data_IF_938670333598
#
_entry.id   IF_938670333598
#
_cell.length_a   1.000
_cell.length_b   1.000
_cell.length_c   1.000
_cell.angle_alpha   90.00
_cell.angle_beta   90.00
_cell.angle_gamma   90.00
#
_symmetry.space_group_name_H-M   'P 1'
#
loop_
_entity.id
_entity.type
_entity.pdbx_description
1 polymer ?
#
# COMPACT_ATOMS: atom_id res chain seq x y z
N UNK A 1 -35.48 -49.99 -21.26
CA UNK A 1 -35.46 -49.18 -19.95
C UNK A 1 -34.24 -47.92 -20.03
N UNK A 2 -34.40 -46.84 -20.17
CA UNK A 2 -33.59 -45.63 -20.19
C UNK A 2 -32.80 -45.17 -20.87
N UNK A 3 -33.46 -43.72 -21.44
CA UNK A 3 -32.55 -42.88 -22.20
C UNK A 3 -31.73 -42.41 -21.69
N UNK A 4 -30.76 -41.95 -22.47
CA UNK A 4 -30.03 -40.29 -22.32
C UNK A 4 -29.82 -39.84 -23.57
N UNK A 5 -30.10 -38.29 -23.19
CA UNK A 5 -30.60 -37.05 -24.32
C UNK A 5 -29.03 -36.56 -24.39
N UNK A 6 -29.09 -36.15 -25.52
CA UNK A 6 -28.11 -34.66 -25.96
C UNK A 6 -26.98 -34.31 -25.21
N UNK A 7 -26.19 -33.97 -25.74
CA UNK A 7 -25.35 -32.55 -25.52
C UNK A 7 -24.02 -32.41 -25.77
N UNK A 8 -23.26 -32.17 -26.87
CA UNK A 8 -22.44 -31.03 -27.15
C UNK A 8 -22.26 -30.32 -28.82
N UNK A 9 -23.12 -29.71 -28.98
CA UNK A 9 -23.16 -28.88 -29.64
C UNK A 9 -22.02 -27.80 -29.80
N UNK A 10 -20.83 -28.27 -29.96
CA UNK A 10 -19.60 -27.59 -30.12
C UNK A 10 -19.09 -26.87 -31.25
N UNK A 11 -19.27 -25.41 -31.62
CA UNK A 11 -19.30 -24.81 -32.64
C UNK A 11 -17.46 -24.48 -33.11
N UNK A 12 -16.97 -25.18 -33.90
CA UNK A 12 -15.76 -25.07 -34.96
C UNK A 12 -15.52 -23.64 -35.00
N UNK A 13 -15.61 -22.71 -34.74
CA UNK A 13 -15.69 -21.21 -35.02
C UNK A 13 -14.52 -20.30 -34.34
N UNK A 14 -13.49 -20.91 -33.19
CA UNK A 14 -12.50 -20.29 -32.40
C UNK A 14 -10.93 -20.86 -32.67
N UNK A 15 -10.97 -21.56 -33.62
CA UNK A 15 -9.78 -21.76 -33.90
C UNK A 15 -8.93 -20.83 -34.31
N UNK A 16 -9.08 -19.33 -34.46
CA UNK A 16 -8.67 -18.34 -34.93
C UNK A 16 -8.21 -17.13 -33.62
N UNK A 17 -8.37 -17.67 -32.13
CA UNK A 17 -8.27 -17.60 -31.13
C UNK A 17 -7.16 -18.14 -30.39
N UNK A 18 -6.47 -18.94 -30.98
CA UNK A 18 -5.00 -19.41 -30.62
C UNK A 18 -4.19 -18.31 -30.70
N UNK A 19 -4.79 -17.67 -29.20
CA UNK A 19 -3.36 -16.75 -28.89
C UNK A 19 -2.59 -17.68 -27.78
N UNK A 20 -0.90 -17.67 -28.15
CA UNK A 20 -0.28 -18.70 -27.71
C UNK A 20 -0.51 -17.94 -26.20
N UNK A 21 -0.09 -19.64 -25.32
CA UNK A 21 -0.72 -18.93 -24.31
C UNK A 21 0.40 -17.90 -23.59
N UNK A 22 -0.06 -17.17 -22.60
CA UNK A 22 0.82 -15.70 -22.42
C UNK A 22 1.65 -16.71 -21.62
N UNK A 23 2.84 -16.30 -21.44
CA UNK A 23 3.84 -16.87 -20.76
C UNK A 23 3.41 -16.28 -19.69
N UNK A 24 2.68 -16.70 -18.61
CA UNK A 24 2.43 -15.99 -17.54
C UNK A 24 3.65 -15.51 -17.23
N UNK A 25 3.98 -14.04 -16.74
CA UNK A 25 5.52 -13.39 -16.15
C UNK A 25 5.29 -14.11 -14.12
N UNK A 26 4.13 -14.41 -13.78
CA UNK A 26 3.20 -14.63 -12.98
C UNK A 26 4.14 -16.39 -12.14
N UNK A 27 4.67 -17.17 -13.76
CA UNK A 27 5.16 -18.57 -13.03
C UNK A 27 6.44 -18.33 -12.40
N UNK A 28 6.98 -16.95 -13.09
CA UNK A 28 8.37 -17.13 -12.64
C UNK A 28 8.73 -16.54 -10.54
N UNK A 29 7.44 -16.00 -10.37
CA UNK A 29 7.30 -15.63 -9.08
C UNK A 29 7.03 -16.32 -8.28
N UNK A 30 6.08 -17.39 -8.17
CA UNK A 30 5.74 -18.51 -7.55
C UNK A 30 6.92 -19.80 -7.02
N UNK A 31 7.70 -19.75 -8.01
CA UNK A 31 9.47 -20.61 -7.70
C UNK A 31 10.61 -19.92 -6.98
N UNK A 32 10.13 -18.62 -7.42
CA UNK A 32 11.81 -17.19 -7.00
C UNK A 32 12.14 -18.20 -5.75
N UNK A 33 11.73 -18.30 -4.80
CA UNK A 33 12.03 -18.70 -3.26
C UNK A 33 12.48 -20.22 -3.19
N UNK A 34 12.14 -21.23 -4.29
CA UNK A 34 12.45 -22.70 -4.36
C UNK A 34 14.19 -22.21 -4.92
N UNK A 35 14.39 -21.88 -6.09
CA UNK A 35 15.62 -21.41 -7.16
C UNK A 35 16.77 -20.81 -6.07
N UNK A 36 16.47 -19.99 -5.26
CA UNK A 36 17.39 -19.29 -4.32
C UNK A 36 17.49 -20.51 -3.16
N UNK A 37 16.67 -21.54 -2.57
CA UNK A 37 17.41 -22.32 -1.83
C UNK A 37 17.91 -23.63 -2.41
N UNK A 38 17.06 -24.18 -3.37
CA UNK A 38 17.62 -25.42 -4.36
C UNK A 38 18.35 -25.06 -5.85
N UNK A 39 19.58 -25.97 -5.44
CA UNK A 39 20.26 -26.23 -7.12
C UNK A 39 19.53 -26.31 -7.97
N UNK A 40 19.73 -26.42 -9.56
CA UNK A 40 19.07 -27.25 -10.70
C UNK A 40 18.50 -28.71 -10.76
N UNK A 41 17.62 -28.55 -11.14
CA UNK A 41 16.96 -29.96 -10.58
C UNK A 41 17.68 -31.26 -11.71
N UNK A 42 18.32 -32.17 -11.23
CA UNK A 42 18.70 -33.37 -12.11
C UNK A 42 17.91 -34.61 -11.91
N UNK A 43 18.09 -35.82 -12.92
CA UNK A 43 17.38 -37.02 -12.86
C UNK A 43 18.38 -37.93 -11.96
N UNK A 44 17.56 -38.19 -11.05
CA UNK A 44 18.48 -39.39 -9.94
C UNK A 44 17.48 -41.20 -10.06
N UNK A 45 18.03 -41.85 -10.40
CA UNK A 45 17.72 -43.04 -10.63
C UNK A 45 17.27 -43.77 -9.19
N UNK A 46 16.13 -43.99 -8.66
CA UNK A 46 15.58 -44.42 -7.26
C UNK A 46 16.00 -45.99 -6.62
N UNK A 47 16.32 -46.02 -6.18
CA UNK A 47 17.48 -47.66 -5.71
C UNK A 47 15.70 -48.53 -5.15
N UNK A 48 14.85 -47.76 -4.74
CA UNK A 48 13.77 -48.85 -4.17
C UNK A 48 12.65 -49.18 -5.53
N UNK A 49 12.75 -48.50 -6.54
CA UNK A 49 11.83 -48.43 -7.44
C UNK A 49 12.06 -48.50 -9.08
N UNK A 50 13.31 -48.23 -9.04
CA UNK A 50 13.84 -48.32 -10.46
C UNK A 50 13.31 -47.15 -11.53
N UNK A 51 12.68 -46.50 -10.96
CA UNK A 51 12.00 -45.04 -11.54
C UNK A 51 12.83 -43.69 -11.64
N UNK A 52 13.40 -42.95 -12.53
CA UNK A 52 13.76 -42.28 -12.63
C UNK A 52 12.70 -40.46 -11.95
N UNK A 53 13.47 -40.26 -10.82
CA UNK A 53 12.93 -39.15 -10.03
C UNK A 53 13.82 -37.81 -10.00
N UNK A 54 12.85 -36.75 -10.68
CA UNK A 54 13.47 -35.22 -10.72
C UNK A 54 13.88 -34.57 -9.28
N UNK A 55 14.96 -34.67 -8.78
CA UNK A 55 15.61 -34.49 -7.60
C UNK A 55 16.09 -32.72 -7.35
N UNK A 56 16.21 -31.47 -6.07
CA UNK A 56 17.12 -30.85 -6.53
C UNK A 56 17.73 -31.05 -4.75
N UNK A 57 18.63 -30.41 -4.84
CA UNK A 57 19.49 -30.45 -3.76
C UNK A 57 19.18 -29.03 -3.32
N UNK A 58 19.15 -28.93 -1.59
CA UNK A 58 19.45 -28.22 -0.71
C UNK A 58 20.34 -27.44 -0.57
N UNK A 59 20.96 -26.08 -0.82
CA UNK A 59 22.43 -25.15 -1.39
C UNK A 59 22.40 -25.32 0.43
N UNK A 60 21.86 -25.02 1.56
CA UNK A 60 21.89 -25.24 2.93
C UNK A 60 22.46 -26.73 3.16
N UNK A 61 21.52 -27.12 3.39
CA UNK A 61 22.02 -28.45 3.98
C UNK A 61 23.21 -29.20 2.93
N UNK A 62 23.73 -29.23 1.64
CA UNK A 62 24.66 -29.22 1.26
C UNK A 62 25.65 -28.15 1.89
N UNK A 63 25.79 -27.52 2.25
CA UNK A 63 26.59 -26.85 3.01
C UNK A 63 26.95 -26.76 4.32
N UNK A 64 26.23 -27.74 5.46
CA UNK A 64 26.38 -27.69 6.43
C UNK A 64 26.57 -29.07 6.30
N UNK A 65 26.93 -29.84 5.26
CA UNK A 65 27.53 -30.97 5.17
C UNK A 65 26.67 -32.33 6.12
N UNK A 66 25.08 -31.71 5.85
CA UNK A 66 24.39 -33.09 6.43
C UNK A 66 23.91 -34.16 5.44
N UNK A 67 23.59 -34.86 6.06
CA UNK A 67 23.91 -36.90 4.81
C UNK A 67 22.44 -36.71 4.23
N UNK A 68 21.24 -36.00 4.22
CA UNK A 68 20.35 -35.84 3.70
C UNK A 68 20.48 -34.07 2.94
N UNK A 69 20.38 -34.03 2.00
CA UNK A 69 20.98 -32.35 1.37
C UNK A 69 19.12 -32.88 -0.37
N UNK A 70 19.39 -34.34 -0.55
CA UNK A 70 18.57 -34.23 -2.04
C UNK A 70 17.17 -34.14 -1.61
N UNK A 71 16.28 -34.00 -2.32
CA UNK A 71 14.76 -33.60 -2.26
C UNK A 71 13.89 -33.79 -3.53
N UNK A 72 12.62 -34.57 -3.68
CA UNK A 72 11.90 -34.67 -5.24
C UNK A 72 11.58 -33.28 -5.51
N UNK A 73 11.83 -32.70 -6.80
CA UNK A 73 11.46 -31.55 -7.71
C UNK A 73 9.81 -30.98 -7.23
N UNK A 74 8.99 -31.34 -6.13
CA UNK A 74 8.10 -31.40 -6.01
C UNK A 74 8.08 -29.95 -5.24
N UNK A 75 7.20 -28.89 -5.59
CA UNK A 75 7.05 -27.55 -5.24
C UNK A 75 6.63 -27.59 -3.41
N UNK A 76 5.71 -28.49 -2.97
CA UNK A 76 5.12 -28.55 -1.97
C UNK A 76 6.01 -29.64 -0.91
N UNK A 77 6.75 -30.69 -1.71
CA UNK A 77 8.11 -31.12 -1.32
C UNK A 77 9.48 -30.71 -0.61
N UNK A 78 10.17 -29.57 -1.37
CA UNK A 78 10.80 -28.82 -1.34
C UNK A 78 10.23 -27.40 0.13
N UNK A 79 9.13 -26.87 -0.13
CA UNK A 79 8.94 -26.04 1.04
C UNK A 79 8.53 -26.09 2.54
N UNK A 80 8.02 -28.03 2.17
CA UNK A 80 8.03 -28.46 4.05
C UNK A 80 9.27 -28.88 4.72
N UNK A 81 10.34 -29.04 3.71
CA UNK A 81 11.77 -29.03 3.69
C UNK A 81 12.37 -28.08 4.51
N UNK A 82 12.23 -26.94 4.09
CA UNK A 82 12.44 -25.48 4.49
C UNK A 82 11.95 -24.79 5.97
N UNK A 83 10.71 -25.24 5.82
CA UNK A 83 9.66 -25.24 6.82
C UNK A 83 10.31 -25.82 8.20
N UNK A 84 10.69 -26.75 8.25
CA UNK A 84 10.98 -28.23 9.24
C UNK A 84 12.51 -27.82 9.46
N UNK A 85 13.25 -27.99 8.34
CA UNK A 85 14.38 -27.48 9.07
C UNK A 85 15.22 -26.49 8.71
N UNK A 86 14.82 -25.52 8.40
CA UNK A 86 15.40 -23.88 8.27
C UNK A 86 14.52 -23.02 9.15
N UNK A 87 13.97 -23.25 10.60
CA UNK A 87 13.25 -22.13 11.11
C UNK A 87 14.00 -20.86 10.98
N UNK A 88 15.06 -20.77 10.84
CA UNK A 88 16.32 -19.48 10.35
C UNK A 88 15.81 -18.94 9.26
N UNK A 89 15.27 -19.87 7.98
CA UNK A 89 15.07 -19.03 6.91
C UNK A 89 13.40 -18.37 7.35
N UNK A 90 12.49 -19.56 7.97
CA UNK A 90 11.26 -18.99 7.85
C UNK A 90 11.15 -17.44 8.71
N UNK A 91 11.88 -17.43 9.47
CA UNK A 91 12.36 -16.19 10.48
C UNK A 91 12.58 -15.25 9.68
N UNK A 92 14.15 -15.38 9.10
CA UNK A 92 14.15 -14.75 8.07
C UNK A 92 13.60 -13.65 6.99
N UNK A 93 12.41 -14.93 6.63
CA UNK A 93 11.37 -14.20 5.32
C UNK A 93 10.18 -13.25 6.21
N UNK A 94 10.06 -13.49 7.51
CA UNK A 94 9.58 -13.17 8.30
C UNK A 94 10.00 -11.53 8.24
N UNK A 95 11.71 -11.63 8.76
CA UNK A 95 11.73 -10.31 8.83
C UNK A 95 12.65 -9.83 7.53
N UNK A 96 12.49 -10.70 6.53
CA UNK A 96 12.86 -9.39 5.18
C UNK A 96 11.76 -8.87 4.65
N UNK A 97 10.60 -9.61 4.67
CA UNK A 97 8.84 -8.98 4.45
C UNK A 97 8.75 -7.85 5.34
N UNK A 98 9.17 -8.09 6.47
CA UNK A 98 8.56 -7.20 7.33
C UNK A 98 10.10 -5.72 7.26
N UNK A 99 11.45 -6.03 6.89
CA UNK A 99 12.28 -5.06 6.06
C UNK A 99 12.10 -4.24 5.09
N UNK A 100 11.60 -5.43 3.94
CA UNK A 100 11.17 -4.61 2.73
C UNK A 100 9.96 -3.87 2.80
N UNK A 101 9.29 -3.28 3.79
CA UNK A 101 7.93 -2.58 4.15
C UNK A 101 8.87 -1.53 4.58
N UNK A 102 9.89 -1.08 5.83
CA UNK A 102 10.68 -0.47 5.90
C UNK A 102 11.65 0.32 5.74
N UNK A 103 11.48 0.76 4.78
CA UNK A 103 12.73 2.13 4.37
C UNK A 103 13.08 2.46 5.59
N UNK A 104 14.42 2.34 5.86
CA UNK A 104 15.36 3.21 6.63
C UNK A 104 14.81 4.33 6.99
N UNK A 105 14.34 5.01 7.41
CA UNK A 105 13.92 6.66 7.94
C UNK A 105 14.96 7.02 8.70
N UNK A 106 16.00 8.02 8.08
CA UNK A 106 16.59 8.93 9.19
C UNK A 106 15.98 9.49 10.20
N UNK A 107 15.39 8.92 11.32
CA UNK A 107 14.54 9.46 12.19
C UNK A 107 15.07 9.38 13.54
N UNK A 108 15.83 9.34 13.99
CA UNK A 108 16.39 8.81 15.50
C UNK A 108 16.87 10.62 15.73
N UNK A 109 16.49 11.63 14.80
CA UNK A 109 17.16 12.91 15.37
C UNK A 109 16.00 13.93 14.92
N UNK A 110 14.85 13.72 13.91
CA UNK A 110 13.48 13.81 13.56
C UNK A 110 12.52 14.05 14.65
N UNK A 111 12.47 15.29 15.27
CA UNK A 111 11.27 15.13 16.07
C UNK A 111 9.76 15.15 15.31
N UNK A 112 8.81 13.95 15.16
CA UNK A 112 8.13 13.88 14.39
C UNK A 112 7.12 15.10 14.56
N UNK A 113 7.05 16.26 14.26
CA UNK A 113 6.13 17.72 13.64
C UNK A 113 4.56 16.56 13.96
N UNK A 114 4.28 17.02 14.83
CA UNK A 114 2.56 16.70 14.77
C UNK A 114 2.13 16.63 13.45
N UNK A 115 1.42 16.24 12.85
CA UNK A 115 0.42 16.44 11.12
C UNK A 115 0.24 17.53 11.20
N UNK A 116 0.49 18.79 10.79
CA UNK A 116 -0.50 20.01 10.92
C UNK A 116 -1.19 19.21 9.88
N UNK A 117 -2.93 19.34 10.11
CA UNK A 117 -3.75 19.41 9.26
C UNK A 117 -3.21 20.57 8.78
N UNK A 118 -2.43 20.21 7.25
CA UNK A 118 -3.13 21.15 6.07
C UNK A 118 -4.32 20.85 5.65
N UNK A 119 -5.52 22.22 6.38
CA UNK A 119 -6.09 22.67 5.61
C UNK A 119 -5.95 22.24 4.10
N UNK A 120 -7.72 21.96 3.51
CA UNK A 120 -7.10 21.42 1.95
C UNK A 120 -6.85 22.96 1.39
N UNK A 121 -5.70 22.40 0.19
CA UNK A 121 -5.30 23.89 -0.38
C UNK A 121 -6.39 24.46 -1.11
N UNK A 122 -6.02 25.66 -1.12
CA UNK A 122 -7.03 26.84 -1.47
C UNK A 122 -7.68 26.36 -2.94
N UNK A 123 -9.07 26.85 -2.93
CA UNK A 123 -8.90 26.68 -4.36
C UNK A 123 -10.15 27.84 -4.67
N UNK A 124 -10.72 28.54 -5.77
CA UNK A 124 -11.63 29.44 -5.76
C UNK A 124 -13.22 28.88 -5.33
N UNK A 125 -13.34 28.33 -5.99
CA UNK A 125 -14.79 27.22 -6.01
C UNK A 125 -15.03 27.08 -4.18
N UNK A 126 -14.09 26.24 -3.57
CA UNK A 126 -14.48 26.16 -2.42
C UNK A 126 -14.31 27.41 -1.53
N UNK A 127 -13.48 28.09 -2.16
CA UNK A 127 -13.96 29.50 -0.95
C UNK A 127 -15.05 30.12 -1.19
N UNK A 128 -15.65 30.15 -2.57
CA UNK A 128 -16.76 30.67 -2.97
C UNK A 128 -18.03 29.66 -2.50
N UNK A 129 -17.94 28.73 -2.23
CA UNK A 129 -19.01 27.65 -1.25
C UNK A 129 -19.18 27.80 0.08
N UNK A 130 -17.77 27.81 0.77
CA UNK A 130 -17.99 27.85 2.36
C UNK A 130 -18.43 29.66 2.49
N UNK A 131 -18.07 30.47 1.78
CA UNK A 131 -18.60 31.90 1.91
C UNK A 131 -19.76 32.10 1.82
N UNK A 132 -20.59 31.69 0.86
CA UNK A 132 -21.87 31.31 0.88
C UNK A 132 -23.04 30.76 1.84
N UNK A 133 -21.93 29.49 2.21
CA UNK A 133 -22.40 28.98 3.06
C UNK A 133 -22.70 29.54 4.87
N UNK A 134 -21.18 30.29 4.65
CA UNK A 134 -21.84 31.51 5.80
C UNK A 134 -22.43 32.14 5.75
N UNK A 135 -22.81 33.14 4.35
CA UNK A 135 -23.73 34.21 4.64
C UNK A 135 -24.99 33.46 5.07
N UNK A 136 -25.48 32.44 4.43
CA UNK A 136 -26.91 31.76 4.69
C UNK A 136 -26.75 31.35 5.97
N UNK A 137 -25.66 30.46 6.79
CA UNK A 137 -26.03 30.20 8.67
C UNK A 137 -26.20 31.04 9.18
N UNK A 138 -25.05 32.46 8.87
CA UNK A 138 -25.19 33.26 9.52
C UNK A 138 -25.93 34.64 9.80
N UNK A 139 -26.91 34.61 8.27
CA UNK A 139 -28.11 35.87 8.18
C UNK A 139 -27.12 37.22 7.46
N UNK A 140 -26.13 36.90 7.27
CA UNK A 140 -25.64 38.31 7.03
C UNK A 140 -25.80 38.92 5.55
N UNK A 141 -26.16 40.58 5.90
CA UNK A 141 -26.25 40.78 4.72
C UNK A 141 -25.08 40.61 3.26
N UNK A 142 -25.69 40.42 2.15
CA UNK A 142 -25.01 40.52 0.54
C UNK A 142 -23.64 41.22 0.42
N UNK A 143 -23.91 42.53 0.77
CA UNK A 143 -22.99 43.36 0.83
C UNK A 143 -21.72 43.51 1.83
N UNK A 144 -21.93 42.00 3.19
CA UNK A 144 -20.72 42.14 3.83
C UNK A 144 -19.52 41.80 2.99
N UNK A 145 -19.74 41.31 2.20
CA UNK A 145 -18.30 40.80 0.91
C UNK A 145 -17.98 42.08 -0.34
N UNK A 146 -18.92 42.97 0.02
CA UNK A 146 -18.28 44.41 -0.65
C UNK A 146 -17.48 45.37 0.01
N UNK A 147 -17.62 45.02 1.66
CA UNK A 147 -17.18 46.08 2.68
C UNK A 147 -15.43 45.98 3.03
N UNK A 148 -14.72 46.79 2.77
CA UNK A 148 -13.48 47.55 2.53
C UNK A 148 -12.67 46.56 3.82
N UNK A 149 -13.47 46.67 5.06
CA UNK A 149 -12.54 45.76 5.76
C UNK A 149 -12.49 44.23 6.16
N UNK A 150 -13.59 43.54 5.76
CA UNK A 150 -14.02 42.37 5.28
C UNK A 150 -12.89 42.10 4.23
N UNK A 151 -13.02 42.94 3.04
CA UNK A 151 -11.85 42.32 2.23
C UNK A 151 -10.38 42.24 2.51
N UNK A 152 -9.93 43.28 3.32
CA UNK A 152 -8.97 43.40 4.66
C UNK A 152 -8.48 42.27 4.72
N UNK A 153 -9.59 41.96 6.12
CA UNK A 153 -9.47 40.53 6.70
C UNK A 153 -9.04 39.59 5.81
N UNK A 154 -9.62 38.83 5.00
CA UNK A 154 -9.24 37.78 3.86
C UNK A 154 -7.62 38.14 3.18
N UNK A 155 -7.26 38.93 2.85
CA UNK A 155 -6.42 39.47 2.30
C UNK A 155 -4.82 39.20 3.40
N UNK A 156 -5.45 39.59 4.72
CA UNK A 156 -4.20 39.26 5.71
C UNK A 156 -4.69 37.50 5.83
N UNK A 157 -5.80 37.15 6.05
CA UNK A 157 -5.52 35.70 6.63
C UNK A 157 -4.65 34.61 5.30
N UNK A 158 -5.32 35.33 4.10
CA UNK A 158 -4.69 34.80 2.64
C UNK A 158 -2.74 34.58 3.21
N UNK A 159 -2.68 35.32 3.69
CA UNK A 159 -1.00 35.69 3.81
C UNK A 159 -0.38 34.90 4.76
N UNK A 160 -1.34 34.03 5.64
CA UNK A 160 -1.15 33.62 7.26
C UNK A 160 -0.26 31.91 6.71
N UNK A 161 1.28 31.89 6.74
CA UNK A 161 1.56 30.63 7.00
C UNK A 161 1.27 29.67 7.81
N UNK A 162 0.63 29.75 8.70
CA UNK A 162 0.43 28.76 9.80
C UNK A 162 -1.12 28.51 10.05
N UNK A 163 -1.67 28.81 9.38
CA UNK A 163 -3.54 28.91 9.49
C UNK A 163 -3.71 30.56 10.53
N UNK A 164 -5.09 30.87 10.45
CA UNK A 164 -5.57 31.82 11.07
C UNK A 164 -6.20 31.57 12.90
N UNK A 165 -5.86 32.17 13.44
CA UNK A 165 -6.55 31.65 14.80
C UNK A 165 -7.49 33.22 14.91
N UNK A 166 -8.69 33.20 14.86
CA UNK A 166 -10.10 33.94 15.15
C UNK A 166 -9.87 33.77 16.59
N UNK A 167 -9.92 34.97 17.24
CA UNK A 167 -10.05 35.26 18.17
C UNK A 167 -11.53 34.84 19.30
N UNK A 168 -11.76 34.47 20.65
CA UNK A 168 -13.15 34.25 21.48
C UNK A 168 -13.81 35.37 21.53
N UNK A 169 -14.98 34.94 21.22
CA UNK A 169 -15.81 36.21 21.88
C UNK A 169 -15.70 36.98 22.66
N UNK A 170 -15.44 36.80 23.59
CA UNK A 170 -14.84 37.49 25.36
C UNK A 170 -13.89 38.23 24.69
N UNK A 171 -12.23 37.42 24.42
CA UNK A 171 -11.42 38.41 23.64
C UNK A 171 -11.76 39.51 22.77
N UNK A 172 -12.73 39.14 22.15
CA UNK A 172 -13.01 40.52 20.61
C UNK A 172 -13.90 41.62 21.52
N UNK A 173 -15.06 41.18 22.52
CA UNK A 173 -15.38 42.68 23.27
C UNK A 173 -14.72 42.83 24.02
N UNK A 174 -13.88 42.38 24.74
CA UNK A 174 -12.50 43.26 25.44
C UNK A 174 -11.62 44.15 24.37
N UNK A 175 -11.43 43.58 23.34
CA UNK A 175 -10.49 44.33 22.31
C UNK A 175 -11.57 45.51 22.02
N UNK A 176 -13.07 45.47 21.71
CA UNK A 176 -13.42 46.36 21.14
C UNK A 176 -13.74 47.54 22.24
N UNK A 177 -14.17 47.48 23.64
CA UNK A 177 -14.33 47.96 24.80
C UNK A 177 -12.83 48.91 24.79
N UNK A 178 -11.47 48.27 24.86
CA UNK A 178 -10.29 49.06 24.83
C UNK A 178 -10.11 49.86 23.53
N UNK A 179 -10.40 49.49 22.76
CA UNK A 179 -10.67 50.74 21.43
C UNK A 179 -11.38 51.36 21.31
N UNK A 180 -12.67 51.66 22.45
CA UNK A 180 -13.09 52.86 22.71
C UNK A 180 -12.65 53.39 23.61
N UNK A 181 -11.72 52.94 24.47
CA UNK A 181 -11.09 53.56 26.16
C UNK A 181 -9.73 54.26 25.20
N UNK A 182 -9.27 54.21 24.46
CA UNK A 182 -8.25 54.67 23.64
C UNK A 182 -8.58 56.14 23.00
N UNK A 183 -9.91 56.36 22.24
CA UNK A 183 -10.54 57.03 21.85
C UNK A 183 -10.83 58.44 22.51
N UNK A 184 -11.48 58.01 23.74
CA UNK A 184 -11.92 58.74 24.91
C UNK A 184 -10.72 59.71 25.72
#
# INVERSE_FOLDING_TARGET
MEDVENADDTLRDLDHIRVPPAVDENTLTKTADINEFFDKAYDRISEKNARTQRVRDCKVCRRRKVNKYGFVSDVSTLRRHLGAHHEDVAARKLEAEKANKVQTSLDNHVQKAIPKEHAAPYSDDLFKSAAIEWLVETDQPIGAFEHPKFINMINVAARAKNGVTIPSRWTTCREIINLFHQYL
#
